data_IF_951883468829
#
_entry.id   IF_951883468829
#
_cell.length_a   1.000
_cell.length_b   1.000
_cell.length_c   1.000
_cell.angle_alpha   90.00
_cell.angle_beta   90.00
_cell.angle_gamma   90.00
#
_symmetry.space_group_name_H-M   'P 1'
#
loop_
_entity.id
_entity.type
_entity.pdbx_description
1 polymer ?
#
# COMPACT_ATOMS: atom_id res chain seq x y z
N UNK A 1 -75.16 21.44 5.41
CA UNK A 1 -74.18 22.70 4.50
C UNK A 1 -73.17 21.75 4.99
N UNK A 2 -72.21 22.07 3.97
CA UNK A 2 -70.68 21.49 3.91
C UNK A 2 -69.80 22.06 4.58
N UNK A 3 -69.01 21.62 5.24
CA UNK A 3 -67.58 22.62 5.33
C UNK A 3 -66.73 21.50 5.40
N UNK A 4 -65.81 21.51 4.34
CA UNK A 4 -64.49 21.27 3.68
C UNK A 4 -63.27 20.96 4.74
N UNK A 5 -63.20 19.62 3.93
CA UNK A 5 -61.88 18.54 4.18
C UNK A 5 -60.62 20.13 4.06
N UNK A 6 -59.66 19.83 5.12
CA UNK A 6 -58.21 20.10 4.74
C UNK A 6 -57.21 19.07 5.38
N UNK A 7 -57.08 17.96 4.51
CA UNK A 7 -55.62 17.34 4.71
C UNK A 7 -54.67 18.44 4.44
N UNK A 8 -53.99 18.25 5.80
CA UNK A 8 -52.46 19.05 5.59
C UNK A 8 -51.65 17.63 5.13
N UNK A 9 -51.26 17.64 3.77
CA UNK A 9 -50.11 17.13 3.17
C UNK A 9 -48.51 17.94 3.56
N UNK A 10 -47.96 17.38 4.48
CA UNK A 10 -46.44 18.08 5.14
C UNK A 10 -45.59 17.42 4.28
N UNK A 11 -45.45 17.85 3.48
CA UNK A 11 -43.43 17.54 2.54
C UNK A 11 -42.93 18.12 3.10
N UNK A 12 -41.97 16.97 3.74
CA UNK A 12 -40.77 17.23 4.71
C UNK A 12 -39.78 16.95 3.68
N UNK A 13 -39.25 18.02 2.54
CA UNK A 13 -38.26 18.20 1.82
C UNK A 13 -36.84 17.28 2.54
N UNK A 14 -36.62 16.56 2.30
CA UNK A 14 -35.30 15.88 2.78
C UNK A 14 -34.47 16.34 1.41
N UNK A 15 -33.56 17.05 2.20
CA UNK A 15 -32.49 17.84 1.64
C UNK A 15 -30.89 16.71 1.97
N UNK A 16 -30.77 15.67 1.19
CA UNK A 16 -29.95 15.26 0.98
C UNK A 16 -28.45 16.13 0.69
N UNK A 17 -27.98 16.07 1.58
CA UNK A 17 -26.62 16.78 1.68
C UNK A 17 -25.62 15.65 1.15
N UNK A 18 -25.05 15.10 -0.35
CA UNK A 18 -24.15 14.64 -0.87
C UNK A 18 -22.89 15.41 -0.35
N UNK A 19 -22.47 14.90 0.41
CA UNK A 19 -20.69 15.06 0.92
C UNK A 19 -19.87 14.94 0.06
N UNK A 20 -19.47 15.72 -1.10
CA UNK A 20 -18.18 15.45 -1.92
C UNK A 20 -17.51 14.58 -1.24
N UNK A 21 -17.48 13.34 -1.77
CA UNK A 21 -16.01 12.77 -1.06
C UNK A 21 -14.66 13.08 -1.92
N UNK A 22 -14.06 14.32 -1.52
CA UNK A 22 -12.70 14.55 -1.88
C UNK A 22 -11.74 12.91 -1.74
N UNK A 23 -11.15 12.89 -2.73
CA UNK A 23 -10.09 11.58 -2.99
C UNK A 23 -9.36 11.93 -1.55
N UNK A 24 -9.44 10.87 -0.59
CA UNK A 24 -8.80 11.22 0.37
C UNK A 24 -7.64 9.72 0.38
N UNK A 25 -6.41 10.75 0.27
CA UNK A 25 -5.10 10.28 0.21
C UNK A 25 -4.32 9.55 1.35
N UNK A 26 -4.57 8.56 1.53
CA UNK A 26 -3.38 7.77 2.68
C UNK A 26 -2.47 7.92 2.50
N UNK A 27 -1.50 8.08 3.05
CA UNK A 27 0.22 7.81 2.90
C UNK A 27 0.66 6.40 3.58
N UNK A 28 1.69 6.00 3.19
CA UNK A 28 1.76 4.96 3.90
C UNK A 28 3.79 4.26 3.76
N UNK A 29 4.47 3.98 4.35
CA UNK A 29 5.98 3.97 4.28
C UNK A 29 6.46 2.85 5.21
N UNK A 30 7.11 2.13 4.86
CA UNK A 30 7.92 1.44 5.12
C UNK A 30 9.58 1.74 5.15
N UNK A 31 10.47 0.96 6.19
CA UNK A 31 11.94 0.89 6.46
C UNK A 31 12.40 -0.46 6.19
N UNK A 32 13.49 -0.24 4.78
CA UNK A 32 14.00 -1.49 4.39
C UNK A 32 14.94 -1.92 5.16
N UNK A 33 15.44 -3.10 5.83
CA UNK A 33 16.29 -3.17 6.63
C UNK A 33 16.87 -4.87 6.64
N UNK A 34 18.16 -4.90 6.98
CA UNK A 34 18.34 -6.58 6.41
C UNK A 34 17.49 -7.46 7.52
N UNK A 35 17.65 -7.00 8.64
CA UNK A 35 17.32 -7.60 10.22
C UNK A 35 15.61 -7.37 10.15
N UNK A 36 14.87 -7.43 9.15
CA UNK A 36 13.61 -7.41 8.89
C UNK A 36 13.40 -8.44 8.24
N UNK A 37 14.13 -8.97 7.43
CA UNK A 37 14.00 -10.54 6.23
C UNK A 37 13.78 -11.53 7.47
N UNK A 38 13.10 -12.26 7.04
CA UNK A 38 12.99 -13.91 7.60
C UNK A 38 13.42 -15.25 6.58
N UNK A 39 14.52 -15.46 7.62
CA UNK A 39 15.75 -15.38 8.56
C UNK A 39 15.96 -14.24 8.05
N UNK A 40 16.86 -12.91 9.06
CA UNK A 40 17.14 -11.72 9.26
C UNK A 40 18.55 -11.84 8.32
N UNK A 41 18.98 -11.30 7.41
CA UNK A 41 20.33 -11.40 7.08
C UNK A 41 21.61 -10.49 7.70
N UNK A 42 22.74 -10.46 7.18
CA UNK A 42 23.64 -9.37 7.84
C UNK A 42 24.54 -8.70 6.94
N UNK A 43 23.81 -7.53 6.58
CA UNK A 43 24.44 -7.02 4.99
C UNK A 43 24.07 -5.74 5.55
N UNK A 44 24.87 -4.82 4.83
CA UNK A 44 24.21 -3.18 5.19
C UNK A 44 24.13 -2.58 3.81
N UNK A 45 22.88 -3.12 3.23
CA UNK A 45 21.92 -2.73 2.46
C UNK A 45 20.68 -1.89 3.37
N UNK A 46 19.95 -0.96 3.27
CA UNK A 46 19.07 -0.42 3.70
C UNK A 46 18.00 0.42 2.50
N UNK A 47 16.54 0.70 3.01
CA UNK A 47 16.05 1.47 1.75
C UNK A 47 14.85 1.79 2.34
N UNK A 48 13.89 2.22 1.52
CA UNK A 48 12.75 2.69 2.11
C UNK A 48 11.27 3.37 1.50
N UNK A 49 10.11 2.81 1.77
CA UNK A 49 9.20 2.68 0.48
C UNK A 49 8.44 4.41 1.08
N UNK A 50 8.32 5.26 0.24
CA UNK A 50 7.28 6.29 0.35
C UNK A 50 6.07 5.76 -0.77
N UNK A 51 4.70 5.62 -0.08
CA UNK A 51 3.64 5.62 -1.25
C UNK A 51 2.18 6.48 -0.48
N UNK A 52 1.61 6.51 -1.27
CA UNK A 52 0.62 7.08 -1.47
C UNK A 52 -0.86 6.06 -1.89
N UNK A 53 -1.58 5.47 -1.50
CA UNK A 53 -2.84 5.30 -1.80
C UNK A 53 -4.27 6.42 -2.06
N UNK A 54 -4.73 6.15 -3.22
CA UNK A 54 -5.66 6.87 -3.56
C UNK A 54 -7.08 6.28 -3.35
N UNK A 55 -7.86 6.60 -2.29
CA UNK A 55 -9.28 6.26 -2.21
C UNK A 55 -10.52 6.26 -3.39
N UNK A 56 -10.10 7.04 -4.18
CA UNK A 56 -10.92 7.23 -5.47
C UNK A 56 -10.81 6.40 -6.62
N UNK A 57 -9.86 6.36 -6.56
CA UNK A 57 -9.30 5.11 -7.95
C UNK A 57 -8.17 4.18 -7.50
N UNK A 58 -8.33 3.63 -6.28
CA UNK A 58 -8.28 2.50 -5.63
C UNK A 58 -6.51 2.18 -6.01
N UNK A 59 -5.38 3.51 -6.08
CA UNK A 59 -4.68 3.44 -6.95
C UNK A 59 -3.21 3.72 -5.77
N UNK A 60 -2.76 2.72 -5.58
CA UNK A 60 -1.72 2.61 -4.92
C UNK A 60 -0.25 2.52 -5.66
N UNK A 61 0.63 4.26 -5.13
CA UNK A 61 1.63 4.82 -6.00
C UNK A 61 2.92 5.02 -5.30
N UNK A 62 3.85 4.73 -5.55
CA UNK A 62 5.59 4.36 -4.81
C UNK A 62 6.31 4.97 -5.25
N UNK A 63 7.43 5.40 -4.18
CA UNK A 63 8.85 6.01 -4.35
C UNK A 63 9.16 5.04 -3.67
N UNK A 64 10.72 4.14 -4.09
CA UNK A 64 11.15 3.66 -3.19
C UNK A 64 12.42 3.22 -3.40
N UNK A 65 13.25 3.94 -2.55
CA UNK A 65 15.04 4.01 -2.32
C UNK A 65 15.48 2.62 -1.83
N UNK A 66 16.71 2.77 -2.34
CA UNK A 66 17.85 1.51 -1.18
C UNK A 66 19.26 1.83 -1.78
N UNK A 67 19.74 1.56 -0.92
CA UNK A 67 21.41 1.40 -1.59
C UNK A 67 22.45 0.45 -1.11
N UNK A 68 23.41 0.07 -0.29
CA UNK A 68 24.42 -0.33 -0.23
C UNK A 68 24.11 -1.83 0.24
N UNK A 69 23.15 -2.52 -0.83
CA UNK A 69 22.81 -3.85 -1.07
C UNK A 69 24.48 -4.60 -1.38
N UNK A 70 24.66 -5.88 -1.30
CA UNK A 70 25.90 -6.88 -1.50
C UNK A 70 26.28 -6.83 -3.18
N UNK A 71 25.11 -6.31 -4.13
CA UNK A 71 25.14 -6.60 -5.55
C UNK A 71 24.08 -5.69 -5.99
N UNK A 72 23.43 -6.11 -7.51
CA UNK A 72 22.50 -5.44 -7.84
C UNK A 72 21.56 -6.26 -7.57
N UNK A 73 20.49 -5.54 -7.65
CA UNK A 73 19.30 -5.65 -7.77
C UNK A 73 18.13 -7.05 -8.47
N UNK A 74 18.17 -8.10 -8.11
CA UNK A 74 17.75 -9.17 -9.13
C UNK A 74 16.24 -9.27 -9.00
N UNK A 75 15.94 -8.76 -8.05
CA UNK A 75 14.30 -8.43 -8.21
C UNK A 75 14.01 -7.81 -7.02
N UNK A 76 12.32 -7.40 -7.06
CA UNK A 76 11.87 -6.64 -5.88
C UNK A 76 10.41 -6.68 -6.03
N UNK A 77 9.57 -6.79 -4.88
CA UNK A 77 8.21 -7.25 -5.05
C UNK A 77 7.32 -6.80 -4.04
N UNK A 78 6.35 -6.16 -3.89
CA UNK A 78 5.44 -6.27 -2.32
C UNK A 78 4.46 -7.51 -1.88
N UNK A 79 4.67 -8.01 -1.39
CA UNK A 79 4.44 -9.32 -0.93
C UNK A 79 2.92 -9.07 0.16
N UNK A 80 2.42 -10.32 0.66
CA UNK A 80 1.29 -10.33 1.41
C UNK A 80 0.24 -11.19 0.64
N UNK A 81 -0.72 -11.46 1.81
CA UNK A 81 -0.82 -10.84 3.48
C UNK A 81 -0.18 -11.78 4.09
N UNK A 82 0.31 -11.22 5.10
CA UNK A 82 1.17 -11.17 6.25
C UNK A 82 1.44 -10.69 7.52
N UNK A 83 1.61 -10.91 8.71
CA UNK A 83 1.74 -10.07 9.60
C UNK A 83 3.47 -10.31 10.10
N UNK A 84 3.80 -9.10 10.37
CA UNK A 84 5.28 -8.71 10.95
C UNK A 84 6.20 -10.11 11.09
N UNK A 85 7.78 -10.73 10.69
CA UNK A 85 8.07 -11.81 10.89
C UNK A 85 7.54 -12.99 9.82
N UNK A 86 6.78 -13.04 9.20
CA UNK A 86 6.23 -13.90 8.46
C UNK A 86 6.65 -13.60 6.86
N UNK A 87 6.56 -14.87 6.17
CA UNK A 87 6.93 -14.62 4.50
C UNK A 87 5.20 -14.93 4.25
N UNK A 88 4.98 -14.41 2.85
CA UNK A 88 4.10 -14.21 2.08
C UNK A 88 4.05 -14.22 0.63
N UNK A 89 3.20 -14.74 -0.45
CA UNK A 89 3.01 -14.44 -1.76
C UNK A 89 3.48 -13.11 -2.04
N UNK A 90 3.82 -12.76 -3.78
CA UNK A 90 3.60 -11.94 -4.25
C UNK A 90 2.24 -11.25 -4.80
N UNK A 91 2.21 -10.02 -4.25
CA UNK A 91 1.39 -9.23 -4.30
C UNK A 91 1.27 -8.55 -6.06
N UNK A 92 2.15 -7.78 -5.98
CA UNK A 92 3.01 -6.87 -7.04
C UNK A 92 3.86 -7.48 -7.56
N UNK A 93 4.92 -7.82 -8.26
CA UNK A 93 6.04 -7.80 -8.73
C UNK A 93 6.72 -6.31 -9.62
N UNK A 94 7.61 -5.77 -9.38
CA UNK A 94 8.66 -4.77 -10.13
C UNK A 94 8.92 -5.53 -11.55
N UNK A 95 8.84 -4.88 -12.17
CA UNK A 95 9.30 -5.10 -13.72
C UNK A 95 11.03 -5.13 -13.99
N UNK A 96 11.61 -6.10 -13.75
CA UNK A 96 13.00 -6.41 -14.10
C UNK A 96 14.01 -5.71 -14.74
N UNK A 97 13.70 -4.89 -15.58
CA UNK A 97 14.37 -3.60 -15.76
C UNK A 97 13.45 -2.12 -15.24
N UNK A 98 13.23 -2.40 -13.99
CA UNK A 98 12.98 -0.88 -13.66
C UNK A 98 13.27 -1.24 -12.12
N UNK A 99 14.11 -1.84 -11.68
CA UNK A 99 14.68 -2.56 -10.68
C UNK A 99 15.63 -1.45 -9.77
N UNK A 100 16.43 -0.08 -10.76
CA UNK A 100 17.17 0.56 -10.07
C UNK A 100 16.73 1.88 -9.46
N UNK A 101 16.88 2.23 -7.95
CA UNK A 101 16.79 3.03 -7.19
C UNK A 101 17.08 4.36 -7.83
N UNK A 102 15.69 5.42 -7.71
CA UNK A 102 14.73 5.16 -7.07
C UNK A 102 14.14 4.40 -8.18
N UNK A 103 12.79 2.90 -7.33
CA UNK A 103 11.88 2.71 -7.97
C UNK A 103 10.61 3.04 -7.74
N UNK A 104 9.82 3.03 -8.90
CA UNK A 104 8.57 4.52 -9.05
C UNK A 104 7.67 3.46 -9.71
N UNK A 105 6.27 3.58 -9.61
CA UNK A 105 5.61 2.90 -9.90
C UNK A 105 3.77 2.70 -9.29
N UNK A 106 2.86 2.17 -10.04
CA UNK A 106 1.50 2.38 -9.37
C UNK A 106 0.58 1.16 -9.78
N UNK A 107 -0.30 0.95 -8.78
CA UNK A 107 -0.76 -0.60 -9.14
C UNK A 107 -2.48 0.16 -8.66
N UNK A 108 -3.59 -0.14 -9.42
CA UNK A 108 -5.07 -0.33 -9.13
C UNK A 108 -5.14 -2.11 -8.37
N UNK A 109 -5.56 -1.25 -6.97
CA UNK A 109 -5.43 -2.49 -5.98
C UNK A 109 -7.42 -2.96 -6.09
N UNK A 110 -7.84 -4.12 -5.67
CA UNK A 110 -8.68 -5.01 -5.55
C UNK A 110 -9.02 -4.74 -3.65
N UNK A 111 -10.29 -4.59 -3.74
CA UNK A 111 -10.63 -4.44 -2.36
C UNK A 111 -10.02 -4.91 -1.21
N UNK A 112 -9.74 -6.50 -1.32
CA UNK A 112 -8.98 -6.98 -0.53
C UNK A 112 -8.01 -6.63 -0.35
N UNK A 113 -6.71 -6.20 -1.16
CA UNK A 113 -5.77 -6.14 -1.40
C UNK A 113 -5.58 -4.86 -0.73
N UNK A 114 -6.86 -3.95 -0.35
CA UNK A 114 -6.39 -2.54 -0.14
C UNK A 114 -6.94 -2.99 1.92
N UNK A 115 -8.01 -4.06 1.78
CA UNK A 115 -8.12 -4.56 3.65
C UNK A 115 -6.89 -4.67 4.00
N UNK A 116 -6.04 -5.69 3.27
CA UNK A 116 -4.23 -5.73 3.80
C UNK A 116 -3.47 -5.38 4.02
N UNK A 117 -3.37 -3.97 2.54
CA UNK A 117 -2.61 -2.71 2.72
C UNK A 117 -2.74 -2.09 3.91
N UNK A 118 -3.83 -1.52 4.06
CA UNK A 118 -4.28 -0.84 5.41
C UNK A 118 -4.47 -1.03 6.37
N UNK A 119 -4.59 -2.85 6.56
CA UNK A 119 -4.59 -3.67 8.27
C UNK A 119 -2.94 -4.15 7.88
N UNK A 120 -1.56 -3.47 7.44
CA UNK A 120 -0.16 -3.38 7.79
C UNK A 120 0.50 -5.02 7.45
N UNK A 121 -0.40 -5.91 6.57
CA UNK A 121 -0.17 -6.81 5.98
C UNK A 121 0.86 -7.26 4.84
N UNK A 122 1.32 -5.78 4.15
CA UNK A 122 1.95 -5.82 3.09
C UNK A 122 3.57 -5.48 3.15
N UNK A 123 4.03 -5.84 3.13
CA UNK A 123 6.27 -5.61 2.94
C UNK A 123 6.45 -5.52 1.80
N UNK A 124 7.70 -5.43 1.17
CA UNK A 124 8.54 -4.66 0.29
C UNK A 124 9.58 -5.50 0.37
N UNK A 125 9.92 -6.34 -0.54
CA UNK A 125 11.30 -6.38 -0.45
C UNK A 125 12.28 -6.67 -1.64
N UNK A 126 13.35 -6.40 -1.78
CA UNK A 126 14.59 -6.39 -2.85
C UNK A 126 15.68 -7.52 -2.48
N UNK A 127 15.84 -8.19 -3.63
CA UNK A 127 16.63 -9.70 -3.70
C UNK A 127 17.83 -9.12 -4.59
N UNK A 128 18.94 -9.60 -4.06
CA UNK A 128 20.31 -9.95 -4.66
C UNK A 128 20.53 -10.89 -5.11
N UNK A 129 21.93 -11.21 -6.13
CA UNK A 129 22.77 -12.62 -5.90
C UNK A 129 22.81 -13.58 -5.14
N UNK A 130 23.36 -12.57 -3.94
CA UNK A 130 23.65 -13.58 -2.41
C UNK A 130 22.65 -13.40 -1.68
N UNK A 131 21.40 -12.89 -1.83
CA UNK A 131 20.59 -12.93 -0.94
C UNK A 131 19.15 -13.03 -2.02
N UNK A 132 19.02 -14.27 -2.70
CA UNK A 132 17.94 -14.84 -3.43
C UNK A 132 16.25 -14.77 -2.89
N UNK A 133 16.47 -15.06 -1.55
CA UNK A 133 15.51 -15.42 -0.71
C UNK A 133 14.62 -13.84 -0.37
N UNK A 134 15.68 -12.42 -0.35
CA UNK A 134 15.72 -11.44 0.12
C UNK A 134 16.97 -10.93 0.92
N UNK A 135 17.14 -9.96 0.44
CA UNK A 135 18.00 -8.93 1.35
C UNK A 135 17.92 -7.47 2.31
N UNK A 136 16.97 -6.65 1.97
CA UNK A 136 15.97 -6.08 2.57
C UNK A 136 14.37 -6.45 2.74
N UNK A 137 13.78 -6.29 3.77
CA UNK A 137 12.88 -6.08 4.00
C UNK A 137 12.11 -4.50 4.64
N UNK A 138 10.76 -4.26 4.43
CA UNK A 138 10.19 -3.27 5.73
C UNK A 138 8.84 -3.86 5.37
N UNK A 139 7.79 -3.82 6.32
CA UNK A 139 6.10 -3.61 6.65
C UNK A 139 6.21 -2.42 6.01
N UNK A 140 4.93 -2.28 5.61
CA UNK A 140 4.25 -1.13 5.22
C UNK A 140 3.22 -0.97 6.01
N UNK A 141 3.53 0.56 6.37
CA UNK A 141 2.61 0.85 7.07
C UNK A 141 2.07 2.30 6.96
N UNK A 142 0.55 2.65 7.46
CA UNK A 142 0.06 3.90 6.96
C UNK A 142 0.78 4.64 7.51
N UNK A 143 1.08 6.13 7.47
CA UNK A 143 1.89 7.32 8.03
C UNK A 143 0.70 7.95 8.12
N UNK A 144 0.78 8.84 9.48
CA UNK A 144 0.18 10.07 9.78
C UNK A 144 0.85 10.89 9.41
#
# INVERSE_FOLDING_TARGET
>A
MPKLRLLQVALLAGALVAGSAAAETVRLSANLQPSSEVPPTATHGSGAVDASYDTATHTLKWTITYENLTGPATAAHFHGPAPVGQNAGVQVPIPKDELASPIKGSKVLTDAQVTELMGGKWYFNVHTKEHPSGEIRGQLMPAN
#
